data_IF_746367775002
#
_entry.id   IF_746367775002
#
_cell.length_a   1.000
_cell.length_b   1.000
_cell.length_c   1.000
_cell.angle_alpha   90.00
_cell.angle_beta   90.00
_cell.angle_gamma   90.00
#
_symmetry.space_group_name_H-M   'P 1'
#
loop_
_entity.id
_entity.type
_entity.pdbx_description
1 polymer ?
#
# COMPACT_ATOMS: atom_id res chain seq x y z
N UNK A 1 -1.24 12.37 24.03
CA UNK A 1 -2.39 11.39 23.78
C UNK A 1 -3.03 10.52 24.70
N UNK A 2 -4.01 10.02 25.45
CA UNK A 2 -4.01 9.20 26.06
C UNK A 2 -5.29 8.14 25.86
N UNK A 3 -5.21 6.70 25.62
CA UNK A 3 -5.74 5.76 25.09
C UNK A 3 -6.71 5.43 26.24
N UNK A 4 -8.25 5.68 26.30
CA UNK A 4 -9.40 5.19 27.44
C UNK A 4 -9.05 3.83 27.82
N UNK A 5 -9.16 2.76 26.45
CA UNK A 5 -9.73 1.51 26.79
C UNK A 5 -8.80 0.71 25.32
N UNK A 6 -8.54 -0.27 25.65
CA UNK A 6 -7.86 -1.39 24.05
C UNK A 6 -9.07 -2.37 24.11
N UNK A 7 -9.39 -2.61 22.12
CA UNK A 7 -9.79 -3.92 22.01
C UNK A 7 -9.43 -4.52 20.68
N UNK A 8 -9.34 -5.79 21.41
CA UNK A 8 -8.46 -6.83 20.14
C UNK A 8 -9.43 -6.71 19.48
N UNK A 9 -8.82 -6.75 17.86
CA UNK A 9 -10.00 -6.52 16.81
C UNK A 9 -8.98 -6.97 15.57
N UNK A 10 -9.16 -7.61 14.71
CA UNK A 10 -8.44 -8.41 13.18
C UNK A 10 -9.26 -7.55 12.14
N UNK A 11 -8.41 -7.94 11.13
CA UNK A 11 -8.29 -6.29 9.92
C UNK A 11 -9.51 -5.65 9.37
N UNK A 12 -10.79 -6.98 9.26
CA UNK A 12 -12.09 -6.52 8.96
C UNK A 12 -12.90 -6.12 9.87
N UNK A 13 -12.25 -6.66 11.36
CA UNK A 13 -13.35 -5.93 12.20
C UNK A 13 -12.76 -4.87 12.70
N UNK A 14 -11.58 -4.02 12.73
CA UNK A 14 -10.78 -3.04 12.76
C UNK A 14 -11.66 -1.71 12.11
N UNK A 15 -11.75 -2.42 10.12
CA UNK A 15 -12.33 -1.70 10.04
C UNK A 15 -13.88 -1.29 9.91
N UNK A 16 -14.67 -2.11 10.20
CA UNK A 16 -15.80 -1.62 10.93
C UNK A 16 -16.30 -0.88 12.11
N UNK A 17 -15.18 -1.40 12.83
CA UNK A 17 -15.33 -0.79 14.05
C UNK A 17 -14.73 0.89 13.90
N UNK A 18 -13.69 1.20 13.43
CA UNK A 18 -13.65 2.31 12.79
C UNK A 18 -14.87 3.29 11.81
N UNK A 19 -15.17 2.16 11.08
CA UNK A 19 -16.87 3.26 10.33
C UNK A 19 -17.49 3.32 11.16
N UNK A 20 -18.07 2.05 12.15
CA UNK A 20 -19.18 2.29 13.08
C UNK A 20 -18.69 3.14 14.27
N UNK A 21 -17.72 4.23 14.42
CA UNK A 21 -17.27 5.16 15.46
C UNK A 21 -17.11 4.00 16.75
N UNK A 22 -16.96 2.75 16.91
CA UNK A 22 -16.17 1.64 17.79
C UNK A 22 -15.05 2.24 18.31
N UNK A 23 -14.66 2.18 17.52
CA UNK A 23 -12.86 2.70 18.21
C UNK A 23 -12.51 3.85 17.58
N UNK A 24 -12.14 5.08 17.99
CA UNK A 24 -11.31 6.12 17.49
C UNK A 24 -9.96 6.05 16.37
N UNK A 25 -9.45 4.95 16.35
CA UNK A 25 -8.47 4.63 16.03
C UNK A 25 -8.30 2.98 15.82
N UNK A 26 -7.55 2.51 14.65
CA UNK A 26 -7.20 1.09 14.38
C UNK A 26 -5.89 0.73 13.91
N UNK A 27 -5.42 -0.56 14.21
CA UNK A 27 -4.47 -0.87 13.28
C UNK A 27 -4.76 -1.14 11.61
N UNK A 28 -4.47 -0.46 10.84
CA UNK A 28 -4.35 -0.67 9.07
C UNK A 28 -3.07 -0.85 8.71
N UNK A 29 -2.82 -1.54 7.94
CA UNK A 29 -1.34 -1.32 6.89
C UNK A 29 -1.60 -0.30 5.70
N UNK A 30 -0.18 0.68 5.64
CA UNK A 30 -0.45 1.52 4.78
C UNK A 30 -0.71 1.84 3.82
N UNK A 31 -0.92 0.54 2.72
CA UNK A 31 -1.05 0.13 0.96
C UNK A 31 -2.40 -0.20 1.11
N UNK A 32 -3.72 -0.58 2.29
CA UNK A 32 -5.01 -1.09 2.47
C UNK A 32 -5.39 -0.20 1.63
N UNK A 33 -6.12 -0.27 0.87
CA UNK A 33 -7.37 0.47 -0.03
C UNK A 33 -8.32 1.19 0.35
N UNK A 34 -8.76 0.63 1.41
CA UNK A 34 -10.11 1.05 2.58
C UNK A 34 -9.40 2.35 3.16
N UNK A 35 -8.34 2.46 3.04
CA UNK A 35 -7.94 3.81 3.32
C UNK A 35 -8.40 4.78 3.10
N UNK A 36 -8.66 4.79 1.65
CA UNK A 36 -8.72 6.13 0.81
C UNK A 36 -10.29 5.51 0.52
N UNK A 37 -10.47 4.18 0.08
CA UNK A 37 -12.27 3.97 0.38
C UNK A 37 -13.36 4.71 1.15
N UNK A 38 -12.50 4.36 2.52
CA UNK A 38 -13.53 5.03 3.50
C UNK A 38 -13.31 6.53 4.08
N UNK A 39 -12.21 7.16 3.35
CA UNK A 39 -11.61 8.55 3.62
C UNK A 39 -10.90 8.93 5.08
N UNK A 40 -10.28 7.67 5.49
CA UNK A 40 -9.39 7.52 7.05
C UNK A 40 -7.84 8.01 6.55
N UNK A 41 -8.01 8.77 7.85
CA UNK A 41 -6.51 9.22 7.83
C UNK A 41 -5.43 8.50 8.43
N UNK A 42 -4.48 8.55 7.69
CA UNK A 42 -3.48 7.59 7.98
C UNK A 42 -2.56 8.59 9.12
N UNK A 43 -1.89 8.04 10.39
CA UNK A 43 -0.67 8.36 11.09
C UNK A 43 0.38 8.08 10.41
N UNK A 44 1.19 9.66 10.71
CA UNK A 44 2.73 9.40 10.72
C UNK A 44 3.48 8.51 12.01
N UNK A 45 4.03 7.44 11.32
CA UNK A 45 5.20 7.31 12.37
C UNK A 45 6.35 7.94 12.66
N UNK A 46 6.18 8.55 13.45
CA UNK A 46 7.29 10.19 13.23
C UNK A 46 8.72 9.58 14.56
N UNK A 47 8.45 8.63 14.92
CA UNK A 47 9.45 8.19 15.94
C UNK A 47 9.94 6.52 15.17
N UNK A 48 9.34 6.57 13.79
CA UNK A 48 10.23 4.88 13.01
C UNK A 48 10.06 3.22 13.84
N UNK A 49 9.01 3.67 14.67
CA UNK A 49 8.76 2.76 15.62
C UNK A 49 8.82 1.01 14.75
N UNK A 50 8.50 1.57 13.72
CA UNK A 50 7.82 0.24 12.53
C UNK A 50 9.01 0.41 11.67
N UNK A 51 9.47 -0.83 11.72
CA UNK A 51 10.69 -0.71 10.31
C UNK A 51 9.77 -1.03 9.56
N UNK A 52 10.64 -0.22 8.17
CA UNK A 52 10.02 0.42 6.72
C UNK A 52 9.91 -1.20 5.85
N UNK A 53 8.73 -1.24 5.51
CA UNK A 53 8.32 -2.71 4.62
C UNK A 53 8.08 -2.27 2.92
N UNK A 54 9.39 -1.49 2.56
CA UNK A 54 9.77 -1.19 1.12
C UNK A 54 9.96 -2.42 -0.12
N UNK A 55 8.58 -2.28 -0.68
CA UNK A 55 9.06 -3.39 -2.14
C UNK A 55 10.13 -2.80 -2.76
N UNK A 56 11.01 -4.21 -2.51
CA UNK A 56 11.75 -4.00 -3.25
C UNK A 56 12.34 -5.69 -4.34
N UNK A 57 12.98 -5.20 -5.72
CA UNK A 57 12.43 -6.31 -6.67
C UNK A 57 14.10 -7.34 -6.25
N UNK A 58 13.79 -8.80 -6.18
CA UNK A 58 14.94 -9.85 -6.18
C UNK A 58 14.38 -10.60 -7.13
N UNK A 59 16.19 -9.72 -7.62
CA UNK A 59 16.51 -10.73 -9.11
C UNK A 59 17.79 -12.35 -9.14
N UNK A 60 17.98 -12.75 -9.71
CA UNK A 60 18.98 -13.65 -9.96
C UNK A 60 20.07 -13.02 -10.41
N UNK A 61 21.47 -13.38 -10.02
CA UNK A 61 22.74 -12.44 -10.61
C UNK A 61 22.70 -13.32 -12.26
N UNK A 62 22.99 -14.62 -12.10
CA UNK A 62 22.43 -15.14 -13.65
C UNK A 62 21.97 -14.83 -14.64
N UNK A 63 20.80 -13.82 -14.53
CA UNK A 63 20.22 -13.02 -15.24
C UNK A 63 20.06 -11.61 -15.37
N UNK A 64 20.32 -10.77 -14.32
CA UNK A 64 20.63 -9.92 -13.99
C UNK A 64 21.96 -8.75 -15.16
N UNK A 65 21.67 -7.71 -15.75
CA UNK A 65 22.61 -6.90 -16.50
C UNK A 65 22.12 -5.55 -16.05
N UNK A 66 22.52 -4.39 -16.89
CA UNK A 66 22.37 -3.35 -16.51
C UNK A 66 21.30 -2.47 -17.12
N UNK A 67 20.49 -3.28 -17.96
CA UNK A 67 18.87 -3.13 -18.60
C UNK A 67 18.32 -3.35 -17.92
N UNK A 68 18.07 -4.80 -17.16
CA UNK A 68 16.91 -4.72 -16.57
C UNK A 68 17.42 -4.53 -15.06
N UNK A 69 18.63 -4.05 -14.49
CA UNK A 69 18.94 -3.15 -13.64
C UNK A 69 18.22 -2.15 -13.29
N UNK A 70 18.74 -1.59 -14.77
CA UNK A 70 17.91 0.32 -14.76
C UNK A 70 16.23 0.43 -14.78
N UNK A 71 15.76 -0.67 -15.38
CA UNK A 71 13.94 -1.38 -15.73
C UNK A 71 13.49 -0.87 -14.23
N UNK A 72 14.07 -2.27 -13.52
CA UNK A 72 13.93 -2.09 -12.27
C UNK A 72 14.01 -1.22 -10.99
N UNK A 73 15.10 -0.44 -11.34
CA UNK A 73 15.12 0.45 -10.64
C UNK A 73 13.65 1.72 -10.83
N UNK A 74 13.63 1.99 -12.20
CA UNK A 74 12.95 3.04 -12.70
C UNK A 74 11.34 2.31 -12.49
N UNK A 75 10.93 1.29 -12.37
CA UNK A 75 9.70 0.90 -11.39
C UNK A 75 9.88 1.30 -9.87
N UNK A 76 10.72 0.98 -9.09
CA UNK A 76 11.05 0.94 -7.89
C UNK A 76 11.10 2.51 -7.94
N UNK A 77 11.24 3.12 -8.45
CA UNK A 77 11.33 4.74 -8.23
C UNK A 77 9.75 5.37 -8.65
N UNK A 78 9.27 4.91 -8.98
CA UNK A 78 7.56 5.32 -9.88
C UNK A 78 6.81 4.54 -8.39
N UNK A 79 7.11 3.63 -7.88
CA UNK A 79 6.27 3.22 -6.60
C UNK A 79 5.86 4.29 -5.43
N UNK A 80 5.24 4.94 -5.15
CA UNK A 80 4.89 5.55 -3.73
C UNK A 80 3.75 5.16 -3.11
N UNK A 81 3.76 4.94 -1.78
CA UNK A 81 2.83 4.58 -1.05
C UNK A 81 1.12 5.03 -1.45
N UNK A 82 0.50 5.99 -1.84
CA UNK A 82 -0.57 6.65 -2.33
C UNK A 82 -0.73 5.80 -4.04
N UNK A 83 0.36 5.59 -4.76
CA UNK A 83 -0.28 5.03 -5.83
C UNK A 83 -0.13 3.78 -5.61
N UNK A 84 0.82 3.21 -4.80
CA UNK A 84 -0.20 1.41 -4.54
C UNK A 84 -0.80 1.53 -3.71
N UNK A 85 -1.49 2.07 -3.28
CA UNK A 85 -2.83 2.02 -2.24
C UNK A 85 -3.99 2.62 -3.27
N UNK A 86 -3.87 3.15 -4.34
CA UNK A 86 -4.94 3.20 -5.71
C UNK A 86 -4.88 2.02 -6.08
N UNK A 87 -3.78 1.35 -6.74
CA UNK A 87 -3.80 0.56 -7.60
C UNK A 87 -4.25 -1.12 -7.00
N UNK A 88 -3.80 -1.27 -5.79
CA UNK A 88 -4.36 -2.14 -4.32
C UNK A 88 -6.20 -2.14 -4.78
N UNK A 89 -6.38 -0.41 -4.61
CA UNK A 89 -7.81 -0.15 -5.21
C UNK A 89 -8.59 -0.49 -6.11
N UNK A 90 -8.19 -0.71 -7.30
CA UNK A 90 -8.61 -0.84 -9.01
C UNK A 90 -8.37 -2.55 -8.45
N UNK A 91 -7.66 -3.06 -8.17
CA UNK A 91 -8.03 -4.65 -7.59
C UNK A 91 -8.75 -5.04 -6.52
N UNK A 92 -8.73 -5.07 -5.65
CA UNK A 92 -9.35 -5.03 -4.61
C UNK A 92 -10.58 -4.90 -4.53
N UNK A 93 -11.50 -3.39 -5.01
CA UNK A 93 -12.78 -3.05 -5.28
C UNK A 93 -13.27 -2.90 -6.22
N UNK A 94 -12.39 -2.59 -7.33
CA UNK A 94 -13.01 -2.30 -8.65
C UNK A 94 -12.77 -3.63 -9.50
N UNK A 95 -12.48 -4.77 -8.81
CA UNK A 95 -12.13 -6.12 -9.17
C UNK A 95 -11.51 -5.92 -10.27
N UNK A 96 -10.66 -4.98 -11.01
CA UNK A 96 -10.09 -5.13 -12.48
C UNK A 96 -9.10 -5.99 -12.17
N UNK A 97 -8.56 -6.34 -13.44
CA UNK A 97 -7.46 -7.58 -14.09
C UNK A 97 -5.94 -7.35 -13.12
N UNK A 98 -5.60 -7.43 -12.63
CA UNK A 98 -4.09 -6.98 -11.99
C UNK A 98 -3.06 -6.65 -12.97
N UNK A 99 -3.06 -7.29 -13.74
CA UNK A 99 -1.95 -7.59 -15.33
C UNK A 99 -2.69 -5.98 -16.01
N UNK A 100 -4.21 -5.76 -16.45
CA UNK A 100 -4.37 -4.58 -16.86
C UNK A 100 -4.39 -3.35 -16.11
N UNK A 101 -3.84 -3.86 -14.52
CA UNK A 101 -3.86 -2.28 -13.93
C UNK A 101 -2.22 -1.83 -13.14
N UNK A 102 -1.78 -2.80 -14.24
CA UNK A 102 -0.25 -3.01 -13.62
C UNK A 102 0.44 -2.88 -15.13
N UNK A 103 -0.18 -2.61 -16.42
CA UNK A 103 -0.03 -2.25 -17.77
C UNK A 103 -0.36 -0.83 -17.98
N UNK A 104 -1.58 -0.72 -17.14
CA UNK A 104 -1.73 0.95 -17.46
C UNK A 104 -0.97 1.81 -16.41
N UNK A 105 -0.58 1.52 -15.15
CA UNK A 105 0.32 1.85 -14.33
C UNK A 105 1.97 2.28 -15.26
N UNK A 106 2.37 1.60 -15.87
CA UNK A 106 3.30 1.13 -16.76
C UNK A 106 3.23 2.25 -17.78
N UNK A 107 1.95 2.41 -18.57
CA UNK A 107 2.21 3.07 -19.35
C UNK A 107 1.71 4.57 -19.17
N UNK A 108 1.12 5.17 -18.03
CA UNK A 108 1.14 6.53 -17.52
C UNK A 108 2.21 6.85 -16.80
N UNK A 109 3.56 5.98 -16.21
CA UNK A 109 4.74 6.23 -15.75
C UNK A 109 5.65 6.75 -16.82
N UNK A 110 4.95 6.25 -18.12
CA UNK A 110 6.08 6.68 -19.49
C UNK A 110 7.49 5.32 -19.39
N UNK A 111 6.97 4.01 -18.63
CA UNK A 111 7.70 3.00 -18.36
C UNK A 111 7.22 1.99 -19.59
N UNK A 112 6.31 2.17 -20.00
CA UNK A 112 5.83 1.02 -20.89
C UNK A 112 5.69 1.60 -22.39
#
# INVERSE_FOLDING_TARGET
VTFGSFKPLDGTATVAALESGQVDVGVLFSTQSVIEAKDFVLLEDDMNLQAAESITPLISEGVVDDEVTQLLDDVSAALTTENITDLNGRVEIDQEDPATVAEDFLTEEGLL
#
